data_IF_264593761570
#
_entry.id   IF_264593761570
#
_cell.length_a   1.000
_cell.length_b   1.000
_cell.length_c   1.000
_cell.angle_alpha   90.00
_cell.angle_beta   90.00
_cell.angle_gamma   90.00
#
_symmetry.space_group_name_H-M   'P 1'
#
loop_
_entity.id
_entity.type
_entity.pdbx_description
1 polymer ?
#
# COMPACT_ATOMS: atom_id res chain seq x y z
N UNK A 1 -11.83 15.05 -2.89
CA UNK A 1 -10.44 14.46 -3.92
C UNK A 1 -9.97 15.56 -4.31
N UNK A 2 -10.10 16.80 -4.47
CA UNK A 2 -9.26 17.67 -5.00
C UNK A 2 -8.29 18.20 -3.84
N UNK A 3 -8.81 18.82 -2.85
CA UNK A 3 -7.82 18.57 -1.85
C UNK A 3 -6.63 17.74 -1.37
N UNK A 4 -7.09 16.51 -1.54
CA UNK A 4 -5.79 15.36 -1.36
C UNK A 4 -5.19 15.55 -2.82
N UNK A 5 -5.58 15.94 -3.84
CA UNK A 5 -4.75 15.93 -4.79
C UNK A 5 -3.70 17.07 -4.54
N UNK A 6 -4.06 17.97 -4.34
CA UNK A 6 -3.97 19.37 -4.34
C UNK A 6 -1.98 18.87 -3.24
N UNK A 7 -2.78 18.20 -1.72
CA UNK A 7 -1.88 18.11 -1.14
C UNK A 7 -0.53 17.13 -1.27
N UNK A 8 -0.87 16.55 -2.32
CA UNK A 8 -0.26 14.97 -2.64
C UNK A 8 0.42 15.68 -4.16
N UNK A 9 0.03 16.70 -4.32
CA UNK A 9 1.05 17.39 -5.47
C UNK A 9 0.60 16.49 -6.73
N UNK A 10 -0.55 16.22 -6.95
CA UNK A 10 -1.48 14.96 -8.30
C UNK A 10 -1.78 16.22 -9.36
N UNK A 11 -0.97 15.80 -10.31
CA UNK A 11 -1.88 16.43 -11.87
C UNK A 11 -3.08 16.46 -11.98
N UNK A 12 -3.37 15.31 -11.73
CA UNK A 12 -4.74 14.55 -12.19
C UNK A 12 -5.22 14.03 -11.31
N UNK A 13 -6.15 14.19 -10.96
CA UNK A 13 -7.35 13.99 -9.44
C UNK A 13 -7.97 12.38 -9.99
N UNK A 14 -7.41 11.65 -9.14
CA UNK A 14 -7.55 10.37 -9.41
C UNK A 14 -9.61 10.35 -9.19
N UNK A 15 -10.09 9.40 -10.20
CA UNK A 15 -11.41 8.88 -9.66
C UNK A 15 -11.45 7.47 -9.70
N UNK A 16 -11.53 7.16 -7.98
CA UNK A 16 -11.66 5.57 -7.34
C UNK A 16 -13.18 5.50 -7.08
N UNK A 17 -13.50 3.91 -7.62
CA UNK A 17 -14.80 3.37 -6.88
C UNK A 17 -14.57 2.71 -5.58
N UNK A 18 -15.52 2.75 -5.24
CA UNK A 18 -15.48 2.11 -3.64
C UNK A 18 -15.11 1.06 -3.81
N UNK A 19 -14.25 0.43 -2.86
CA UNK A 19 -13.72 -0.86 -2.50
C UNK A 19 -13.54 -1.50 -0.95
N UNK A 20 -14.84 -2.14 -0.55
CA UNK A 20 -14.00 -2.54 0.70
C UNK A 20 -13.46 -3.67 1.43
N UNK A 21 -13.42 -4.53 0.68
CA UNK A 21 -12.53 -6.05 0.64
C UNK A 21 -11.41 -6.16 0.18
N UNK A 22 -10.33 -5.37 0.28
CA UNK A 22 -9.22 -5.43 -0.37
C UNK A 22 -8.47 -6.63 0.15
N UNK A 23 -7.51 -7.17 -0.50
CA UNK A 23 -7.02 -8.41 0.45
C UNK A 23 -5.75 -8.28 -0.52
N UNK A 24 -4.72 -9.11 0.16
CA UNK A 24 -3.28 -9.43 -0.60
C UNK A 24 -3.40 -10.11 -1.93
N UNK A 25 -2.21 -9.82 -2.56
CA UNK A 25 -2.38 -9.76 -4.31
C UNK A 25 -3.65 -9.23 -5.14
N UNK A 26 -4.15 -8.64 -4.32
CA UNK A 26 -5.29 -7.59 -5.18
C UNK A 26 -4.82 -6.19 -5.99
N UNK A 27 -4.88 -5.59 -6.67
CA UNK A 27 -4.30 -4.01 -6.67
C UNK A 27 -4.82 -3.27 -5.77
N UNK A 28 -4.37 -2.18 -5.50
CA UNK A 28 -4.42 -1.14 -4.04
C UNK A 28 -4.19 0.81 -4.70
N UNK A 29 -5.04 1.15 -4.26
CA UNK A 29 -4.88 2.52 -4.62
C UNK A 29 -3.30 3.46 -4.45
N UNK A 30 -2.49 3.79 -4.79
CA UNK A 30 -1.27 4.27 -4.28
C UNK A 30 -1.23 5.86 -5.15
N UNK A 31 0.11 6.50 -3.77
CA UNK A 31 0.68 7.94 -4.64
C UNK A 31 1.88 7.25 -4.55
N UNK A 32 2.84 7.58 -5.87
CA UNK A 32 4.28 7.39 -6.07
C UNK A 32 5.18 8.41 -7.03
N UNK A 33 6.78 8.24 -6.78
CA UNK A 33 7.16 9.21 -7.76
C UNK A 33 7.17 8.33 -8.83
N UNK A 34 7.06 8.54 -10.41
CA UNK A 34 7.17 8.23 -11.58
C UNK A 34 8.31 8.16 -12.04
N UNK A 35 9.30 6.74 -12.32
CA UNK A 35 10.76 7.09 -12.46
C UNK A 35 11.36 7.24 -13.79
N UNK A 36 10.23 7.63 -14.80
CA UNK A 36 10.32 8.36 -16.05
C UNK A 36 10.45 9.98 -15.84
N UNK A 37 9.22 10.38 -15.81
CA UNK A 37 8.87 11.72 -15.03
C UNK A 37 8.99 12.33 -13.80
N UNK A 38 10.10 11.95 -12.88
CA UNK A 38 9.95 12.30 -11.89
C UNK A 38 8.63 13.14 -11.15
N UNK A 39 7.42 12.92 -11.53
CA UNK A 39 6.58 13.45 -10.64
C UNK A 39 5.49 12.62 -9.91
N UNK A 40 4.83 13.00 -8.93
CA UNK A 40 4.10 12.12 -8.25
C UNK A 40 3.19 12.00 -9.24
N UNK A 41 2.46 10.53 -9.17
CA UNK A 41 1.30 9.98 -9.97
C UNK A 41 0.53 9.07 -8.85
N UNK A 42 -1.02 9.37 -9.37
CA UNK A 42 -1.78 8.39 -8.86
C UNK A 42 -1.91 6.67 -9.69
N UNK A 43 -1.80 6.15 -8.77
CA UNK A 43 -1.81 4.57 -9.68
C UNK A 43 -2.16 3.72 -8.99
N UNK A 44 -2.31 2.17 -9.17
CA UNK A 44 -2.86 0.74 -8.79
C UNK A 44 -1.50 0.20 -8.55
N UNK A 45 -1.30 -0.21 -7.47
CA UNK A 45 -0.22 -1.03 -7.32
C UNK A 45 -0.43 -2.67 -7.10
N UNK A 46 0.10 -3.80 -7.42
CA UNK A 46 0.18 -4.98 -6.74
C UNK A 46 0.54 -5.33 -5.16
N UNK A 47 -0.50 -5.46 -4.81
CA UNK A 47 -0.31 -5.74 -2.73
C UNK A 47 0.60 -7.21 -2.97
N UNK A 48 1.57 -7.03 -2.56
CA UNK A 48 2.58 -8.04 -2.75
C UNK A 48 3.81 -8.27 -3.51
N UNK A 49 4.77 -7.56 -3.10
CA UNK A 49 6.26 -7.07 -3.68
C UNK A 49 7.13 -8.31 -4.31
N UNK A 50 7.08 -7.87 -5.96
CA UNK A 50 7.66 -9.12 -6.67
C UNK A 50 9.01 -8.57 -6.91
N UNK A 51 10.31 -9.07 -6.45
CA UNK A 51 11.64 -8.61 -6.81
C UNK A 51 12.08 -8.86 -7.63
N UNK A 52 12.61 -7.74 -8.08
CA UNK A 52 13.32 -7.70 -9.57
C UNK A 52 14.17 -9.12 -10.41
N UNK A 53 14.45 -9.63 -9.48
CA UNK A 53 15.47 -10.72 -9.40
C UNK A 53 14.52 -12.08 -9.64
N UNK A 54 13.59 -12.42 -8.80
CA UNK A 54 12.26 -13.02 -8.89
C UNK A 54 11.77 -13.71 -10.16
N UNK A 55 12.17 -15.38 -10.35
CA UNK A 55 11.58 -15.37 -11.67
C UNK A 55 10.30 -16.07 -12.05
N UNK A 56 9.89 -16.27 -10.52
CA UNK A 56 8.08 -16.20 -9.98
C UNK A 56 7.59 -15.37 -9.38
N UNK A 57 6.36 -14.85 -9.60
CA UNK A 57 5.62 -13.90 -9.26
C UNK A 57 4.96 -14.15 -8.22
N UNK A 58 4.48 -15.32 -8.21
CA UNK A 58 4.07 -16.10 -6.71
C UNK A 58 4.87 -15.57 -5.37
N UNK A 59 6.05 -15.54 -5.39
CA UNK A 59 6.77 -14.91 -4.08
C UNK A 59 6.01 -13.67 -3.55
N UNK A 60 5.46 -12.88 -4.36
CA UNK A 60 5.01 -11.75 -3.97
C UNK A 60 3.49 -12.54 -2.89
N UNK A 61 3.24 -13.05 -2.54
CA UNK A 61 1.82 -13.37 -1.81
C UNK A 61 2.64 -13.77 -0.72
N UNK A 62 4.06 -13.72 -0.25
CA UNK A 62 4.87 -13.89 1.07
C UNK A 62 5.81 -12.56 1.65
N UNK A 63 5.50 -11.75 0.83
CA UNK A 63 6.19 -10.40 0.54
C UNK A 63 4.89 -8.81 0.94
N UNK A 64 3.85 -9.13 1.37
CA UNK A 64 2.63 -8.19 1.41
C UNK A 64 3.06 -7.47 2.49
N UNK A 65 3.73 -7.59 3.08
CA UNK A 65 3.94 -6.57 4.70
C UNK A 65 5.78 -6.52 4.99
N UNK A 66 6.23 -5.83 5.18
CA UNK A 66 7.42 -5.13 5.37
C UNK A 66 7.95 -4.71 7.01
N UNK A 67 8.65 -5.79 7.67
CA UNK A 67 9.56 -5.12 8.97
C UNK A 67 10.21 -4.11 8.88
N UNK A 68 9.23 -2.89 9.20
CA UNK A 68 10.30 -1.54 9.58
C UNK A 68 11.84 -1.81 10.04
N UNK A 69 11.80 -2.59 10.91
CA UNK A 69 12.79 -3.16 11.50
C UNK A 69 14.35 -3.24 10.71
N UNK A 70 14.06 -4.06 9.91
CA UNK A 70 14.73 -4.80 8.89
C UNK A 70 14.60 -4.40 7.22
N UNK A 71 13.98 -3.34 6.76
CA UNK A 71 13.43 -3.36 5.75
C UNK A 71 14.70 -2.68 4.64
N UNK A 72 15.62 -2.36 5.01
CA UNK A 72 16.74 -1.46 4.50
C UNK A 72 17.64 -2.58 4.53
N UNK A 73 17.68 -3.40 4.92
CA UNK A 73 18.51 -4.73 5.10
C UNK A 73 18.06 -6.21 4.15
N UNK A 74 16.92 -6.11 3.82
CA UNK A 74 16.36 -7.44 3.47
C UNK A 74 16.27 -7.79 2.00
N UNK A 75 17.01 -8.66 1.21
CA UNK A 75 17.37 -8.19 0.05
C UNK A 75 16.22 -8.30 -1.03
N UNK A 76 14.62 -8.62 -0.24
CA UNK A 76 13.28 -8.45 -1.05
C UNK A 76 12.92 -7.17 -1.17
N UNK A 77 13.33 -6.09 -0.02
CA UNK A 77 13.23 -5.17 0.15
C UNK A 77 13.64 -4.01 -0.04
N UNK A 78 15.06 -3.78 0.32
CA UNK A 78 15.93 -3.03 0.64
C UNK A 78 16.06 -1.76 -1.05
N UNK A 79 16.25 -2.48 -2.09
CA UNK A 79 15.97 -1.42 -3.41
C UNK A 79 14.90 -0.70 -3.15
N UNK A 80 13.73 -1.43 -2.70
CA UNK A 80 12.30 -0.60 -2.99
C UNK A 80 12.20 0.46 -1.92
N UNK A 81 12.30 0.17 -0.82
CA UNK A 81 12.61 0.76 0.27
C UNK A 81 13.59 2.52 0.24
N UNK A 82 14.62 2.05 -0.73
CA UNK A 82 15.42 3.20 -1.31
C UNK A 82 15.19 4.22 -2.24
N UNK A 83 14.16 3.47 -3.26
CA UNK A 83 14.00 3.80 -4.56
C UNK A 83 12.93 3.92 -5.24
N UNK A 84 11.41 3.14 -4.44
CA UNK A 84 10.37 2.62 -5.03
C UNK A 84 9.64 3.02 -3.59
N UNK A 85 9.27 3.91 -3.21
CA UNK A 85 8.82 4.30 -1.85
C UNK A 85 7.10 4.99 -2.48
N UNK A 86 5.98 4.50 -1.72
CA UNK A 86 4.26 4.92 -1.85
C UNK A 86 3.90 5.13 -0.89
N UNK A 87 2.79 6.05 -1.03
CA UNK A 87 1.63 6.20 -0.28
C UNK A 87 0.42 4.89 -0.62
N UNK A 88 -0.36 4.34 0.20
CA UNK A 88 -1.05 3.43 0.03
C UNK A 88 -2.54 4.09 0.98
N UNK A 89 -3.34 4.59 -0.14
CA UNK A 89 -4.72 4.76 0.37
C UNK A 89 -5.42 3.58 0.74
N UNK A 90 -5.95 4.14 2.15
CA UNK A 90 -7.39 3.19 2.85
C UNK A 90 -8.04 4.46 3.69
N UNK A 91 -9.34 3.69 3.56
CA UNK A 91 -10.37 4.56 4.88
C UNK A 91 -10.18 3.83 5.86
N UNK A 92 -9.82 2.64 6.16
CA UNK A 92 -9.10 1.60 7.46
C UNK A 92 -8.50 0.39 6.93
N UNK A 93 -8.51 -0.49 8.06
CA UNK A 93 -8.13 -1.92 7.87
C UNK A 93 -8.42 -2.68 8.86
N UNK A 94 -8.16 -3.40 8.68
CA UNK A 94 -8.87 -4.73 9.39
C UNK A 94 -7.80 -5.52 10.41
N UNK A 95 -8.23 -6.00 11.35
CA UNK A 95 -7.27 -6.87 12.04
C UNK A 95 -8.30 -7.61 12.77
N UNK A 96 -7.48 -8.82 12.91
CA UNK A 96 -8.25 -10.28 13.55
C UNK A 96 -7.69 -10.08 14.83
N UNK A 97 -8.33 -9.96 16.32
CA UNK A 97 -8.17 -10.57 17.32
C UNK A 97 -8.51 -12.18 18.01
N UNK A 98 -7.26 -12.96 18.47
CA UNK A 98 -8.13 -14.00 18.55
C UNK A 98 -8.24 -14.19 20.22
N UNK A 99 -9.52 -14.83 20.21
CA UNK A 99 -10.15 -14.90 21.76
C UNK A 99 -11.27 -16.42 21.79
N UNK A 100 -9.63 -17.17 22.43
CA UNK A 100 -9.54 -18.59 22.35
C UNK A 100 -9.85 -19.42 20.95
N UNK A 101 -10.65 -20.34 20.50
CA UNK A 101 -10.75 -20.44 19.39
C UNK A 101 -11.17 -19.37 18.07
N UNK A 102 -12.16 -18.63 18.52
CA UNK A 102 -12.43 -17.73 17.93
C UNK A 102 -11.44 -16.49 17.07
N UNK A 103 -11.92 -16.01 15.80
CA UNK A 103 -11.15 -14.76 15.41
C UNK A 103 -12.32 -13.85 15.16
N UNK A 104 -11.80 -12.54 16.28
CA UNK A 104 -12.86 -11.38 15.67
C UNK A 104 -12.33 -10.30 15.00
N UNK A 105 -12.64 -10.11 14.38
CA UNK A 105 -12.47 -9.07 13.38
C UNK A 105 -12.90 -7.56 13.79
N UNK A 106 -11.93 -6.44 13.99
CA UNK A 106 -11.85 -5.41 14.21
C UNK A 106 -11.67 -4.17 13.08
N UNK A 107 -12.63 -3.34 12.83
CA UNK A 107 -12.28 -2.43 11.72
C UNK A 107 -11.60 -1.06 12.25
N UNK A 108 -10.43 -0.65 11.90
CA UNK A 108 -9.42 0.33 12.41
C UNK A 108 -9.34 1.26 11.43
N UNK A 109 -9.88 2.35 11.89
CA UNK A 109 -9.51 3.41 11.20
C UNK A 109 -9.29 4.77 11.85
N UNK A 110 -9.58 6.37 11.27
CA UNK A 110 -9.31 7.60 12.30
C UNK A 110 -10.61 8.07 12.97
N UNK A 111 -10.72 8.78 13.47
CA UNK A 111 -11.55 8.82 14.33
C UNK A 111 -12.69 10.02 13.47
N UNK A 112 -11.83 10.99 12.83
CA UNK A 112 -12.59 11.94 12.03
C UNK A 112 -13.18 11.17 10.55
N UNK A 113 -13.15 10.22 10.36
CA UNK A 113 -13.27 9.49 9.16
C UNK A 113 -12.96 9.18 7.79
N UNK A 114 -11.77 10.83 7.83
CA UNK A 114 -10.72 10.95 6.60
C UNK A 114 -10.08 9.63 6.40
N UNK A 115 -10.22 9.63 4.78
CA UNK A 115 -8.86 8.29 4.73
C UNK A 115 -7.47 9.11 4.86
N UNK A 116 -6.53 7.77 5.24
CA UNK A 116 -5.39 8.45 5.57
C UNK A 116 -4.33 7.00 4.67
N UNK A 117 -3.12 7.29 4.46
CA UNK A 117 -1.85 6.61 3.70
C UNK A 117 -1.25 5.70 4.85
N UNK A 118 -0.77 4.53 4.38
CA UNK A 118 0.26 3.37 4.61
C UNK A 118 1.73 4.19 4.20
N UNK A 119 2.39 3.72 5.11
CA UNK A 119 4.09 3.92 3.59
C UNK A 119 4.10 2.43 3.17
N UNK A 120 4.44 2.27 1.86
CA UNK A 120 4.57 1.05 1.13
C UNK A 120 6.19 1.38 0.02
#
# INVERSE_FOLDING_TARGET
MQHLADLLGLKVIPSLLPRYNIAPSHMVACVRTNPETQEREFTELKWGLVPSWAKDSSIGHKLINARCETVAEKPSFRHAFTQQRCLVFADGFYEWKREGKTKQPYYIRLKNGRPFAFAG
#
